data_IF_789359859858
#
_entry.id   IF_789359859858
#
_cell.length_a   1.000
_cell.length_b   1.000
_cell.length_c   1.000
_cell.angle_alpha   90.00
_cell.angle_beta   90.00
_cell.angle_gamma   90.00
#
_symmetry.space_group_name_H-M   'P 1'
#
loop_
_entity.id
_entity.type
_entity.pdbx_description
1 polymer ?
#
# COMPACT_ATOMS: atom_id res chain seq x y z
N UNK A 1 26.37 3.22 -8.41
CA UNK A 1 25.84 4.61 -8.12
C UNK A 1 25.84 4.91 -9.55
N UNK A 2 24.35 5.53 -10.38
CA UNK A 2 24.19 5.96 -11.42
C UNK A 2 24.71 7.39 -11.46
N UNK A 3 25.62 7.66 -12.40
CA UNK A 3 25.94 9.10 -12.27
C UNK A 3 24.92 9.95 -13.16
N UNK A 4 23.80 10.29 -12.76
CA UNK A 4 22.89 11.16 -13.55
C UNK A 4 23.85 12.55 -13.20
N UNK A 5 24.16 13.10 -14.90
CA UNK A 5 24.47 14.53 -14.76
C UNK A 5 23.85 15.55 -14.11
N UNK A 6 22.72 15.65 -14.34
CA UNK A 6 21.60 16.64 -13.61
C UNK A 6 20.41 15.58 -12.63
N UNK A 7 21.19 16.67 -11.61
CA UNK A 7 19.88 16.00 -10.21
C UNK A 7 19.37 17.18 -9.60
N UNK A 8 18.24 16.92 -8.64
CA UNK A 8 17.57 17.72 -8.01
C UNK A 8 18.47 17.62 -6.72
N UNK A 9 18.49 19.61 -6.39
CA UNK A 9 19.08 19.79 -5.82
C UNK A 9 19.01 18.95 -4.32
N UNK A 10 19.60 18.04 -3.50
CA UNK A 10 19.83 17.18 -2.38
C UNK A 10 19.28 18.00 -1.19
N UNK A 11 17.85 17.68 -0.65
CA UNK A 11 17.99 18.23 0.74
C UNK A 11 19.07 18.76 2.03
N UNK A 12 19.03 19.77 2.24
CA UNK A 12 20.06 19.77 3.35
C UNK A 12 19.54 21.13 4.28
N UNK A 13 17.81 20.72 4.31
CA UNK A 13 17.40 21.75 5.70
C UNK A 13 16.95 22.98 4.71
N UNK A 14 15.83 23.64 5.33
CA UNK A 14 14.71 24.34 4.97
C UNK A 14 15.45 25.47 3.77
N UNK A 15 17.01 25.71 3.56
CA UNK A 15 17.32 26.69 3.04
C UNK A 15 17.49 25.91 1.53
N UNK A 16 17.35 24.24 1.45
CA UNK A 16 17.59 23.96 0.25
C UNK A 16 16.02 23.70 -0.52
N UNK A 17 15.30 24.54 -0.10
CA UNK A 17 13.90 24.99 -0.58
C UNK A 17 13.93 25.77 -1.12
N UNK A 18 13.37 26.04 -2.09
CA UNK A 18 13.08 27.20 -3.17
C UNK A 18 11.14 27.40 -3.05
N UNK A 19 11.11 29.00 -3.08
CA UNK A 19 9.69 29.26 -3.84
C UNK A 19 9.03 28.93 -5.04
N UNK A 20 8.43 27.70 -4.92
CA UNK A 20 7.74 27.21 -6.20
C UNK A 20 7.26 28.49 -7.41
N UNK A 21 7.37 28.02 -8.69
CA UNK A 21 7.43 29.41 -9.90
C UNK A 21 5.50 29.21 -10.65
N UNK A 22 4.97 28.05 -9.63
CA UNK A 22 3.67 28.09 -10.15
C UNK A 22 2.63 28.39 -8.96
N UNK A 23 3.27 27.89 -7.38
CA UNK A 23 2.38 27.66 -6.32
C UNK A 23 2.68 28.89 -5.42
N UNK A 24 3.83 29.65 -5.80
CA UNK A 24 4.45 30.77 -5.18
C UNK A 24 4.53 30.42 -3.44
N UNK A 25 4.35 29.15 -3.39
CA UNK A 25 4.64 28.66 -1.97
C UNK A 25 6.16 28.74 -1.76
N UNK A 26 6.87 28.96 -0.19
CA UNK A 26 7.81 29.38 0.02
C UNK A 26 8.24 27.34 0.15
N UNK A 27 9.49 27.23 0.20
CA UNK A 27 10.12 25.80 0.55
C UNK A 27 9.45 24.85 0.37
N UNK A 28 9.28 24.78 -1.04
CA UNK A 28 8.57 23.56 -1.58
C UNK A 28 8.97 23.41 -3.01
N UNK A 29 10.19 23.74 -3.17
CA UNK A 29 10.57 23.96 -4.82
C UNK A 29 12.23 23.26 -4.40
N UNK A 30 12.41 22.68 -5.53
CA UNK A 30 13.96 21.49 -5.75
C UNK A 30 14.44 21.80 -6.75
N UNK A 31 15.44 22.49 -6.61
CA UNK A 31 16.10 22.86 -8.64
C UNK A 31 16.86 21.63 -9.24
N UNK A 32 17.10 22.01 -10.02
CA UNK A 32 17.80 20.70 -11.08
C UNK A 32 19.26 21.58 -10.64
N UNK A 33 20.44 20.69 -10.54
CA UNK A 33 21.93 21.04 -10.38
C UNK A 33 22.78 20.03 -10.93
N UNK A 34 23.47 20.55 -11.84
CA UNK A 34 24.07 20.36 -13.09
C UNK A 34 25.74 19.55 -11.30
N UNK A 35 26.22 18.04 -11.59
CA UNK A 35 27.06 17.77 -10.71
C UNK A 35 28.35 17.91 -11.47
N UNK A 36 28.13 18.15 -13.03
CA UNK A 36 29.90 18.80 -13.37
C UNK A 36 29.86 20.01 -13.65
N UNK A 37 29.09 20.94 -12.76
CA UNK A 37 28.62 22.38 -13.22
C UNK A 37 28.95 23.11 -14.01
N UNK A 38 28.70 22.46 -15.14
CA UNK A 38 29.10 23.19 -16.26
C UNK A 38 28.24 23.92 -17.09
N UNK A 39 27.05 23.88 -16.52
CA UNK A 39 25.50 24.72 -16.90
C UNK A 39 24.88 24.46 -15.44
N UNK A 40 24.34 26.19 -15.20
CA UNK A 40 23.57 27.07 -14.44
C UNK A 40 22.36 26.92 -14.92
N UNK A 41 21.09 26.03 -14.40
CA UNK A 41 19.88 25.79 -14.90
C UNK A 41 19.31 27.06 -14.15
N UNK A 42 18.00 27.69 -14.65
CA UNK A 42 17.91 29.02 -13.99
C UNK A 42 16.61 29.01 -12.99
N UNK A 43 16.32 29.59 -12.64
CA UNK A 43 15.36 29.32 -11.15
C UNK A 43 14.14 29.14 -11.59
N UNK A 44 13.39 28.52 -11.78
CA UNK A 44 12.24 28.26 -12.42
C UNK A 44 12.38 26.31 -12.69
N UNK A 45 13.96 25.91 -13.44
CA UNK A 45 13.70 24.57 -13.74
C UNK A 45 14.03 23.65 -12.46
N UNK A 46 12.90 22.67 -12.15
CA UNK A 46 13.08 22.05 -11.02
C UNK A 46 11.31 21.56 -10.98
N UNK A 47 10.83 20.60 -9.96
CA UNK A 47 10.28 19.98 -9.42
C UNK A 47 9.45 21.04 -8.09
N UNK A 48 8.43 20.90 -7.37
CA UNK A 48 7.94 21.15 -6.31
C UNK A 48 7.35 19.81 -5.95
N UNK A 49 7.14 19.81 -4.32
CA UNK A 49 7.16 18.93 -3.77
C UNK A 49 5.66 18.95 -3.43
N UNK A 50 5.14 19.70 -3.65
CA UNK A 50 3.51 19.61 -3.86
C UNK A 50 3.33 19.01 -5.14
N UNK A 51 2.98 18.07 -5.25
CA UNK A 51 3.05 17.19 -6.78
C UNK A 51 1.56 16.88 -6.73
N UNK A 52 0.25 16.71 -5.47
CA UNK A 52 -0.79 16.60 -5.87
C UNK A 52 -2.05 17.66 -6.14
N UNK A 53 -0.99 19.20 -5.27
CA UNK A 53 -1.85 20.13 -5.60
C UNK A 53 -1.32 21.36 -6.43
N UNK A 54 0.40 21.40 -6.91
CA UNK A 54 0.59 22.25 -7.37
C UNK A 54 1.23 21.25 -8.84
N UNK A 55 2.05 20.13 -8.85
CA UNK A 55 2.25 19.61 -9.74
C UNK A 55 3.59 19.60 -10.75
N UNK A 56 3.79 21.18 -10.68
CA UNK A 56 4.74 21.98 -11.26
C UNK A 56 6.37 21.09 -11.56
N UNK A 57 6.58 20.59 -12.80
CA UNK A 57 7.68 19.61 -12.89
C UNK A 57 8.37 20.52 -14.13
N UNK A 58 9.44 21.20 -13.86
CA UNK A 58 10.41 21.21 -15.54
C UNK A 58 11.66 20.88 -15.37
N UNK A 59 11.72 20.13 -16.09
CA UNK A 59 12.74 19.40 -15.91
C UNK A 59 14.16 19.72 -16.98
N UNK A 60 15.39 19.33 -17.03
CA UNK A 60 16.67 19.87 -17.70
C UNK A 60 16.21 19.40 -19.68
N UNK A 61 15.67 18.02 -19.64
CA UNK A 61 15.18 17.53 -20.89
C UNK A 61 14.26 18.87 -21.66
N UNK A 62 13.34 19.42 -21.31
CA UNK A 62 12.22 19.92 -21.21
C UNK A 62 12.97 21.58 -21.47
N UNK A 63 13.85 21.84 -20.57
CA UNK A 63 14.25 23.06 -20.72
C UNK A 63 15.45 23.00 -21.99
N UNK A 64 16.43 22.18 -21.74
CA UNK A 64 16.96 21.87 -23.76
C UNK A 64 16.18 22.20 -24.76
N UNK A 65 14.78 21.55 -24.52
CA UNK A 65 13.98 21.59 -26.21
C UNK A 65 13.72 22.89 -26.51
N UNK A 66 13.35 23.49 -24.95
CA UNK A 66 12.86 25.18 -25.29
C UNK A 66 14.02 26.31 -25.35
N UNK A 67 15.47 25.65 -24.88
CA UNK A 67 16.27 26.63 -25.14
C UNK A 67 17.72 25.91 -25.97
N UNK A 68 17.51 25.89 -27.33
CA UNK A 68 18.58 24.97 -27.84
C UNK A 68 19.70 25.56 -27.74
N UNK A 69 20.20 26.85 -27.67
CA UNK A 69 21.28 27.50 -27.75
C UNK A 69 22.40 27.38 -25.88
N UNK A 70 21.04 27.11 -25.07
CA UNK A 70 21.81 26.72 -23.91
C UNK A 70 22.48 24.91 -23.92
N UNK A 71 22.43 24.14 -25.36
CA UNK A 71 22.87 22.84 -24.94
C UNK A 71 24.59 22.78 -25.40
N UNK A 72 24.68 22.16 -24.27
CA UNK A 72 26.80 22.35 -24.26
C UNK A 72 27.03 21.70 -25.89
N UNK A 73 28.43 22.51 -26.36
CA UNK A 73 28.89 22.04 -27.53
C UNK A 73 29.53 21.13 -27.87
N UNK A 74 29.51 19.84 -26.56
CA UNK A 74 29.91 18.55 -26.90
C UNK A 74 28.50 17.21 -26.67
N UNK A 75 27.18 17.28 -27.44
CA UNK A 75 26.58 16.56 -27.42
C UNK A 75 26.40 16.40 -28.64
N UNK A 76 26.75 15.35 -29.23
CA UNK A 76 26.61 14.36 -30.29
C UNK A 76 25.04 13.79 -30.52
N UNK A 77 24.24 14.74 -30.74
CA UNK A 77 22.78 14.48 -31.12
C UNK A 77 22.09 14.53 -32.43
N UNK A 78 23.11 14.34 -33.43
CA UNK A 78 22.68 13.95 -34.31
C UNK A 78 23.22 13.03 -35.55
N UNK A 79 23.05 11.44 -35.44
CA UNK A 79 23.37 11.09 -36.39
C UNK A 79 22.35 9.61 -36.42
N UNK A 80 21.17 9.71 -37.19
CA UNK A 80 20.42 8.38 -37.14
C UNK A 80 21.57 6.96 -37.82
N UNK A 81 22.13 6.60 -36.54
CA UNK A 81 22.61 5.07 -37.22
C UNK A 81 22.21 3.83 -36.17
N UNK A 82 21.69 3.05 -37.37
CA UNK A 82 20.77 2.25 -36.85
C UNK A 82 21.04 1.56 -35.57
N UNK A 83 20.49 1.53 -34.63
CA UNK A 83 20.43 0.82 -33.61
C UNK A 83 20.98 -0.53 -33.44
N UNK A 84 22.11 -0.57 -33.42
CA UNK A 84 22.64 -1.61 -32.71
C UNK A 84 22.01 -1.71 -31.08
N UNK A 85 21.30 -2.93 -31.40
CA UNK A 85 20.57 -2.96 -29.67
C UNK A 85 21.80 -3.26 -28.60
N UNK A 86 21.65 -2.21 -27.56
CA UNK A 86 22.46 -2.01 -26.66
C UNK A 86 22.36 -3.40 -25.88
N UNK A 87 23.91 -4.39 -25.56
CA UNK A 87 23.44 -5.76 -24.96
C UNK A 87 22.69 -5.29 -24.08
N UNK A 88 21.35 -6.35 -23.97
CA UNK A 88 20.65 -6.42 -23.00
C UNK A 88 21.18 -6.10 -21.69
N UNK A 89 21.02 -4.89 -20.90
CA UNK A 89 22.03 -5.03 -19.77
C UNK A 89 21.28 -6.24 -18.57
N UNK A 90 21.83 -7.09 -18.02
CA UNK A 90 21.55 -8.30 -18.21
C UNK A 90 20.98 -7.71 -16.48
N UNK A 91 19.93 -8.16 -16.63
CA UNK A 91 18.50 -7.62 -15.47
C UNK A 91 19.14 -8.28 -14.44
N UNK A 92 19.43 -7.48 -13.58
CA UNK A 92 19.85 -7.62 -11.92
C UNK A 92 18.85 -8.58 -10.93
N UNK A 93 19.31 -9.44 -10.13
CA UNK A 93 18.67 -10.77 -9.98
C UNK A 93 17.74 -9.72 -8.85
N UNK A 94 16.88 -10.33 -8.46
CA UNK A 94 15.87 -9.53 -7.50
C UNK A 94 16.40 -9.88 -6.38
N UNK A 95 16.66 -8.86 -5.22
CA UNK A 95 17.38 -9.21 -3.77
C UNK A 95 16.14 -9.92 -3.11
N UNK A 96 16.19 -10.41 -2.14
CA UNK A 96 15.08 -10.98 -1.18
C UNK A 96 15.50 -10.49 0.83
N UNK A 97 14.66 -10.75 1.13
CA UNK A 97 14.70 -10.83 2.36
C UNK A 97 14.86 -12.25 3.22
N UNK A 98 15.91 -12.16 4.23
CA UNK A 98 15.96 -13.32 4.76
C UNK A 98 15.10 -13.82 5.68
N UNK A 99 14.24 -15.54 5.52
CA UNK A 99 12.64 -15.66 6.20
C UNK A 99 13.10 -15.92 7.83
N UNK A 100 14.54 -15.75 8.25
CA UNK A 100 14.52 -15.48 9.55
C UNK A 100 14.46 -13.83 9.99
N UNK A 101 14.30 -13.43 9.28
CA UNK A 101 14.22 -11.66 9.75
C UNK A 101 12.76 -11.62 9.77
N UNK A 102 12.10 -11.90 8.34
CA UNK A 102 10.99 -12.06 9.19
C UNK A 102 10.12 -12.06 9.87
N UNK A 103 10.45 -13.42 10.16
CA UNK A 103 10.11 -14.72 11.29
C UNK A 103 10.20 -14.12 13.27
N UNK A 104 11.61 -13.17 12.69
CA UNK A 104 11.50 -12.55 14.24
C UNK A 104 10.91 -11.07 14.49
N UNK A 105 9.54 -10.97 13.60
CA UNK A 105 8.37 -9.88 13.42
C UNK A 105 7.56 -10.41 13.66
N UNK A 106 7.37 -11.53 13.66
CA UNK A 106 5.63 -11.72 13.38
C UNK A 106 5.23 -12.38 14.83
N UNK A 107 5.76 -11.85 16.07
CA UNK A 107 5.03 -11.69 17.36
C UNK A 107 5.18 -10.21 18.08
N UNK A 108 4.82 -10.80 19.55
CA UNK A 108 5.24 -9.03 19.87
C UNK A 108 4.05 -8.50 19.82
N UNK A 109 2.79 -8.79 19.46
CA UNK A 109 1.43 -7.97 18.83
C UNK A 109 1.41 -6.70 19.70
N UNK A 110 1.23 -7.14 21.21
CA UNK A 110 0.87 -6.19 22.39
C UNK A 110 1.40 -4.64 22.25
N UNK A 111 2.79 -5.14 21.53
CA UNK A 111 3.04 -3.60 21.07
C UNK A 111 3.31 -2.68 20.33
N UNK A 112 2.32 -3.44 19.50
CA UNK A 112 2.20 -3.08 17.87
C UNK A 112 0.71 -2.11 17.50
N UNK A 113 1.38 -0.85 17.28
CA UNK A 113 -0.29 -0.32 17.29
C UNK A 113 -1.30 -0.13 16.25
N UNK A 114 -1.06 -0.86 15.13
CA UNK A 114 -1.39 -1.20 14.12
C UNK A 114 -2.53 -2.57 14.56
N UNK A 115 -2.08 -3.37 15.72
CA UNK A 115 -2.52 -4.21 16.40
C UNK A 115 -3.51 -4.11 17.44
N UNK A 116 -3.00 -3.43 18.16
CA UNK A 116 -3.74 -2.44 19.06
C UNK A 116 -5.31 -1.98 18.42
N UNK A 117 -5.32 -0.95 17.63
CA UNK A 117 -6.44 -0.51 16.60
C UNK A 117 -7.07 -1.70 16.27
N UNK A 118 -6.58 -2.73 15.47
CA UNK A 118 -7.29 -3.60 14.87
C UNK A 118 -8.46 -4.32 16.15
N UNK A 119 -7.56 -4.98 17.22
CA UNK A 119 -8.02 -5.56 18.51
C UNK A 119 -9.17 -4.42 18.68
N UNK A 120 -9.31 -3.70 18.56
CA UNK A 120 -9.97 -2.61 19.62
C UNK A 120 -11.27 -2.48 18.39
N UNK A 121 -11.53 -2.63 17.55
CA UNK A 121 -12.41 -2.80 16.70
C UNK A 121 -12.86 -4.46 16.17
N UNK A 122 -12.30 -4.60 16.07
CA UNK A 122 -12.58 -6.71 15.35
C UNK A 122 -12.14 -7.72 16.82
N UNK A 123 -11.62 -7.54 17.74
CA UNK A 123 -11.46 -8.43 18.89
C UNK A 123 -9.92 -9.23 18.87
N UNK A 124 -9.76 -9.78 19.83
CA UNK A 124 -8.33 -9.91 19.73
C UNK A 124 -8.21 -11.43 18.90
N UNK A 125 -8.98 -11.89 18.75
CA UNK A 125 -8.80 -13.41 17.44
C UNK A 125 -8.81 -12.99 16.50
N UNK A 126 -9.39 -11.87 16.36
CA UNK A 126 -9.86 -11.51 14.64
C UNK A 126 -8.46 -11.21 14.50
N UNK A 127 -8.35 -10.10 15.05
CA UNK A 127 -6.86 -8.82 15.02
C UNK A 127 -5.50 -9.93 14.61
N UNK A 128 -5.74 -10.60 15.65
CA UNK A 128 -4.22 -11.93 15.96
C UNK A 128 -4.29 -12.63 14.27
N UNK A 129 -5.64 -13.10 13.93
CA UNK A 129 -5.83 -13.90 12.19
C UNK A 129 -5.15 -13.03 11.33
N UNK A 130 -6.04 -11.68 11.21
CA UNK A 130 -5.54 -10.43 10.18
C UNK A 130 -3.81 -10.10 10.18
N UNK A 131 -3.27 -10.14 11.22
CA UNK A 131 -2.52 -10.15 11.16
C UNK A 131 -1.17 -11.58 10.87
N UNK A 132 -1.94 -12.56 11.11
CA UNK A 132 -0.92 -13.60 10.54
C UNK A 132 -1.41 -14.40 9.21
N UNK A 133 -2.40 -14.14 8.63
CA UNK A 133 -2.84 -14.01 7.08
C UNK A 133 -2.04 -13.38 6.57
N UNK A 134 -1.78 -12.26 6.69
CA UNK A 134 -0.62 -11.01 5.93
C UNK A 134 0.34 -11.01 6.29
N UNK A 135 0.66 -11.65 7.11
CA UNK A 135 2.12 -11.65 7.67
C UNK A 135 2.94 -10.45 8.24
N UNK A 136 1.90 -9.87 8.91
CA UNK A 136 2.25 -8.25 9.62
C UNK A 136 3.12 -8.75 10.53
N UNK A 137 4.42 -7.81 10.55
CA UNK A 137 5.36 -7.97 11.55
C UNK A 137 4.89 -6.64 13.03
N UNK A 138 6.00 -6.62 14.04
CA UNK A 138 6.06 -5.78 14.73
C UNK A 138 7.30 -5.30 14.80
N UNK A 139 7.87 -4.09 14.83
CA UNK A 139 8.95 -3.46 14.56
C UNK A 139 9.70 -2.45 15.81
N UNK A 140 10.74 -2.58 16.23
CA UNK A 140 11.35 -2.13 16.83
C UNK A 140 12.19 -0.64 16.94
N UNK A 141 11.69 -0.42 15.63
CA UNK A 141 12.59 0.81 14.94
C UNK A 141 11.90 2.26 15.78
N UNK A 142 10.70 1.92 15.28
CA UNK A 142 9.43 2.96 16.10
C UNK A 142 9.00 2.14 17.43
N UNK A 143 8.85 2.97 18.59
CA UNK A 143 7.91 2.07 19.72
C UNK A 143 6.35 1.64 19.19
N UNK A 144 5.75 0.85 18.75
CA UNK A 144 4.92 0.90 18.26
C UNK A 144 4.54 0.17 16.77
N UNK A 145 5.42 0.03 16.04
CA UNK A 145 5.36 0.26 14.54
C UNK A 145 5.34 -0.77 14.19
N UNK A 146 4.56 -1.39 12.71
CA UNK A 146 4.36 -2.55 12.33
C UNK A 146 5.13 -2.64 11.25
N UNK A 147 5.54 -3.63 10.92
CA UNK A 147 6.57 -3.87 8.85
C UNK A 147 5.39 -4.55 8.36
N UNK A 148 4.93 -4.41 7.16
CA UNK A 148 4.29 -5.09 5.83
C UNK A 148 4.92 -5.93 5.23
N UNK A 149 5.57 -6.81 5.19
CA UNK A 149 5.79 -7.90 4.02
C UNK A 149 5.60 -8.14 3.03
N UNK A 150 6.44 -7.51 1.55
CA UNK A 150 6.00 -8.10 0.13
C UNK A 150 6.50 -9.32 0.07
N UNK A 151 5.49 -10.72 0.46
CA UNK A 151 5.97 -11.16 -0.23
C UNK A 151 5.13 -12.13 -0.98
N UNK A 152 6.45 -12.72 -2.36
CA UNK A 152 5.58 -13.25 -3.57
C UNK A 152 5.08 -14.36 -3.47
N UNK A 153 4.21 -14.80 -4.48
CA UNK A 153 3.39 -15.77 -4.90
C UNK A 153 4.11 -17.46 -4.60
N UNK A 154 5.44 -17.58 -4.71
CA UNK A 154 6.51 -18.42 -4.48
C UNK A 154 7.24 -18.11 -2.87
N UNK A 155 6.64 -17.42 -2.20
CA UNK A 155 6.96 -17.08 -0.51
C UNK A 155 8.08 -16.73 -0.50
N UNK A 156 8.82 -15.88 -1.40
CA UNK A 156 10.35 -15.18 -1.26
C UNK A 156 10.39 -13.77 -0.73
N UNK A 157 10.57 -13.45 0.26
CA UNK A 157 10.21 -11.51 0.57
C UNK A 157 10.83 -10.85 -0.20
N UNK A 158 10.67 -9.64 -1.06
CA UNK A 158 11.26 -8.84 -1.42
C UNK A 158 11.76 -7.81 -1.02
N UNK A 159 10.56 -7.45 -0.27
CA UNK A 159 11.27 -6.22 1.11
C UNK A 159 10.01 -6.18 2.03
N UNK A 160 10.58 -5.54 2.49
CA UNK A 160 9.41 -4.83 3.91
C UNK A 160 9.30 -3.59 4.30
N UNK A 161 8.05 -2.76 4.43
CA UNK A 161 7.27 -0.95 4.73
C UNK A 161 7.65 -1.39 6.46
N UNK A 162 8.51 -0.76 7.06
CA UNK A 162 8.42 0.21 8.24
C UNK A 162 7.13 0.99 8.79
N UNK A 163 6.20 0.78 9.33
CA UNK A 163 5.19 2.21 9.37
C UNK A 163 4.71 2.59 11.19
N UNK A 164 4.64 3.83 11.35
CA UNK A 164 3.80 3.75 12.54
C UNK A 164 2.32 4.13 12.52
N UNK A 165 1.45 3.92 13.48
CA UNK A 165 0.53 4.23 13.25
C UNK A 165 0.12 4.74 14.91
N UNK A 166 -1.09 5.23 15.16
CA UNK A 166 -1.70 5.87 16.32
C UNK A 166 -2.78 4.30 16.72
N UNK A 167 -2.28 4.06 17.75
CA UNK A 167 -3.48 3.10 18.31
C UNK A 167 -4.91 2.84 18.60
N UNK A 168 -5.18 4.59 18.90
CA UNK A 168 -6.48 5.03 19.01
C UNK A 168 -7.28 5.12 17.90
N UNK A 169 -6.81 5.54 17.02
CA UNK A 169 -7.34 6.07 15.71
C UNK A 169 -7.32 5.33 14.59
N UNK A 170 -5.92 4.61 14.33
CA UNK A 170 -5.75 3.47 13.02
C UNK A 170 -4.71 4.93 12.16
N UNK A 171 -4.60 6.13 12.08
CA UNK A 171 -3.93 6.93 11.39
C UNK A 171 -2.77 6.77 11.35
N UNK A 172 -2.38 7.23 10.27
CA UNK A 172 -0.70 6.64 10.07
C UNK A 172 0.13 8.53 11.11
N UNK A 173 0.68 8.03 11.49
CA UNK A 173 1.83 9.02 12.54
C UNK A 173 2.68 9.73 11.89
N UNK A 174 2.23 10.82 11.05
CA UNK A 174 2.87 12.04 9.97
C UNK A 174 3.60 13.16 11.05
N UNK A 175 3.72 13.00 12.15
CA UNK A 175 4.40 14.32 12.72
C UNK A 175 4.80 13.81 14.11
N UNK A 176 6.09 14.27 14.58
CA UNK A 176 6.54 15.32 13.93
C UNK A 176 7.46 15.11 12.09
N UNK A 177 7.43 13.70 11.94
CA UNK A 177 7.62 13.64 10.54
C UNK A 177 6.87 12.44 10.21
N UNK A 178 6.87 12.01 9.03
CA UNK A 178 6.80 10.49 8.49
C UNK A 178 7.48 9.49 8.77
N UNK A 179 6.77 8.65 9.70
CA UNK A 179 7.32 7.41 10.32
C UNK A 179 6.78 6.37 9.16
N UNK A 180 7.66 6.54 8.06
CA UNK A 180 8.04 5.35 6.87
C UNK A 180 9.15 4.63 6.61
N UNK A 181 9.92 4.31 6.36
CA UNK A 181 10.87 3.83 5.89
C UNK A 181 10.83 2.31 5.27
N UNK A 182 11.97 1.48 4.71
CA UNK A 182 11.92 -0.01 4.30
C UNK A 182 13.01 -0.71 4.87
N UNK A 183 12.71 -1.59 5.22
CA UNK A 183 14.02 -2.35 5.85
C UNK A 183 14.96 -2.81 5.17
N UNK A 184 15.48 -2.66 4.22
CA UNK A 184 16.69 -3.03 3.15
C UNK A 184 17.83 -1.56 3.38
N UNK A 185 16.71 -0.64 3.56
CA UNK A 185 17.39 0.41 3.96
C UNK A 185 17.94 1.00 5.24
N UNK A 186 16.83 0.07 6.28
CA UNK A 186 17.31 0.01 7.69
C UNK A 186 18.40 -0.85 8.05
N UNK A 187 17.93 -2.16 7.19
CA UNK A 187 19.75 -3.49 7.12
C UNK A 187 20.93 -2.91 7.13
N UNK A 188 20.84 -2.01 5.69
CA UNK A 188 21.75 -1.50 5.20
C UNK A 188 21.96 -2.08 4.25
N UNK A 189 21.44 -2.93 3.80
CA UNK A 189 21.58 -4.27 2.58
C UNK A 189 22.66 -3.42 1.33
N UNK A 190 23.91 -4.21 0.96
CA UNK A 190 24.71 -3.48 -0.21
C UNK A 190 23.77 -3.81 -1.52
N UNK A 191 24.07 -3.02 -2.24
CA UNK A 191 23.21 -3.58 -3.38
C UNK A 191 22.07 -4.33 -3.81
N UNK A 192 21.28 -3.80 -2.69
CA UNK A 192 19.35 -4.03 -2.97
C UNK A 192 18.76 -4.17 -4.12
N UNK A 193 18.76 -4.67 -5.39
CA UNK A 193 17.65 -4.69 -5.92
C UNK A 193 16.08 -5.35 -5.94
N UNK A 194 15.52 -4.33 -5.78
CA UNK A 194 14.20 -4.05 -4.87
C UNK A 194 13.46 -4.34 -6.40
N UNK A 195 12.44 -5.34 -6.16
CA UNK A 195 11.77 -5.32 -6.87
C UNK A 195 10.22 -6.01 -6.50
N UNK A 196 9.25 -4.45 -6.11
CA UNK A 196 8.09 -4.54 -5.01
C UNK A 196 7.39 -5.80 -6.10
N UNK A 197 6.69 -6.17 -4.61
CA UNK A 197 5.47 -7.35 -5.20
C UNK A 197 3.92 -7.20 -4.21
N UNK A 198 3.03 -7.33 -4.87
CA UNK A 198 1.75 -6.54 -4.01
C UNK A 198 1.52 -7.12 -2.30
N UNK A 199 1.46 -6.40 -1.61
CA UNK A 199 1.03 -6.91 -0.38
C UNK A 199 0.08 -7.93 -0.21
N UNK A 200 0.08 -8.80 0.34
CA UNK A 200 -0.92 -9.89 0.70
C UNK A 200 -0.75 -11.19 -0.73
N UNK A 201 0.03 -11.26 -1.82
CA UNK A 201 0.19 -11.45 -2.74
C UNK A 201 0.18 -13.09 -3.06
N UNK A 202 1.39 -13.31 -1.46
CA UNK A 202 1.33 -14.66 -0.92
C UNK A 202 0.00 -15.62 -0.88
N UNK A 203 -1.34 -15.00 -0.54
CA UNK A 203 -2.56 -14.87 -0.16
C UNK A 203 -2.94 -15.98 -1.35
N UNK A 204 -2.97 -15.40 -2.74
CA UNK A 204 -3.18 -15.83 -4.47
C UNK A 204 -2.91 -17.45 -4.46
N UNK A 205 -1.89 -18.30 -3.98
CA UNK A 205 -2.14 -19.58 -4.28
C UNK A 205 -3.17 -20.63 -3.79
N UNK A 206 -3.64 -19.24 -2.44
CA UNK A 206 -4.45 -20.63 -1.77
C UNK A 206 -5.58 -19.92 -1.89
N UNK A 207 -6.10 -18.88 -2.42
CA UNK A 207 -7.18 -18.64 -2.50
C UNK A 207 -7.59 -18.14 -4.36
N UNK A 208 -7.90 -19.04 -4.99
CA UNK A 208 -7.55 -19.27 -6.68
C UNK A 208 -9.12 -18.64 -7.28
N UNK A 209 -9.94 -19.20 -6.47
CA UNK A 209 -11.66 -19.57 -6.55
C UNK A 209 -11.85 -17.86 -6.12
N UNK A 210 -11.10 -17.16 -5.30
CA UNK A 210 -11.56 -16.09 -4.92
C UNK A 210 -11.24 -14.77 -5.38
N UNK A 211 -11.92 -13.44 -6.34
CA UNK A 211 -12.12 -11.92 -6.64
C UNK A 211 -11.12 -11.53 -6.10
N UNK A 212 -10.27 -10.92 -6.83
CA UNK A 212 -8.89 -9.94 -6.30
C UNK A 212 -9.56 -8.98 -6.06
N UNK A 213 -9.39 -8.14 -5.00
CA UNK A 213 -9.43 -6.94 -4.71
C UNK A 213 -8.25 -5.89 -4.78
N UNK A 214 -7.96 -4.36 -5.00
CA UNK A 214 -6.60 -3.82 -4.89
C UNK A 214 -7.07 -2.43 -4.38
N UNK A 215 -6.45 -2.38 -3.31
CA UNK A 215 -6.37 -0.82 -2.49
C UNK A 215 -5.23 -0.02 -2.42
N UNK A 216 -5.05 0.75 -1.90
CA UNK A 216 -3.94 1.66 -1.83
C UNK A 216 -2.76 1.22 -0.69
N UNK A 217 -3.67 0.98 0.57
CA UNK A 217 -3.21 0.94 1.55
C UNK A 217 -2.96 -0.44 2.73
N UNK A 218 -1.80 -0.71 3.45
CA UNK A 218 -2.25 -1.98 3.76
C UNK A 218 -2.94 -2.09 5.11
N UNK A 219 -2.90 -1.34 6.03
CA UNK A 219 -4.35 -1.25 6.37
C UNK A 219 -5.55 -1.49 6.31
N UNK A 220 -5.83 -0.92 4.77
CA UNK A 220 -7.10 -1.03 4.55
C UNK A 220 -8.02 -1.94 3.86
N UNK A 221 -6.53 -3.40 3.13
CA UNK A 221 -6.70 -4.45 3.10
C UNK A 221 -7.21 -5.52 4.35
N UNK A 222 -6.59 -5.11 5.38
CA UNK A 222 -6.48 -5.51 7.30
C UNK A 222 -8.10 -5.77 7.30
N UNK A 223 -8.54 -4.43 7.22
CA UNK A 223 -10.05 -3.87 7.88
C UNK A 223 -10.90 -4.32 6.36
N UNK A 224 -10.64 -4.13 4.97
CA UNK A 224 -12.04 -4.97 4.41
C UNK A 224 -11.48 -6.55 4.02
N UNK A 225 -10.36 -7.23 4.54
CA UNK A 225 -10.44 -8.73 4.97
C UNK A 225 -11.78 -9.23 5.87
N UNK A 226 -11.74 -8.10 6.71
CA UNK A 226 -12.76 -8.56 7.95
C UNK A 226 -13.87 -8.24 7.69
N UNK A 227 -14.96 -7.25 6.53
CA UNK A 227 -15.52 -7.36 6.44
C UNK A 227 -15.90 -7.77 5.59
N UNK A 228 -15.29 -8.16 4.27
CA UNK A 228 -15.45 -8.70 2.78
C UNK A 228 -14.40 -9.79 2.28
N UNK A 229 -14.40 -10.95 3.41
CA UNK A 229 -13.54 -12.43 2.95
C UNK A 229 -13.94 -12.84 2.09
N UNK A 230 -14.85 -12.70 1.06
CA UNK A 230 -15.26 -13.18 0.12
C UNK A 230 -13.90 -13.10 -1.16
N UNK A 231 -13.28 -11.33 -0.65
CA UNK A 231 -12.03 -11.35 -1.75
C UNK A 231 -10.79 -11.53 -1.70
N UNK A 232 -9.69 -11.43 -2.15
CA UNK A 232 -8.30 -11.41 -1.61
C UNK A 232 -7.65 -10.45 -2.13
N UNK A 233 -7.59 -9.40 -0.82
CA UNK A 233 -7.18 -8.35 -0.32
C UNK A 233 -5.66 -7.75 -1.14
N UNK A 234 -5.18 -7.26 -1.89
CA UNK A 234 -3.98 -7.13 -2.18
C UNK A 234 -3.78 -5.47 -2.29
N UNK A 235 -2.17 -5.12 -1.89
CA UNK A 235 -2.21 -3.76 -1.98
C UNK A 235 -0.86 -3.22 -2.68
N UNK A 236 -0.91 -1.92 -3.02
CA UNK A 236 -0.12 -1.76 -4.04
C UNK A 236 1.05 -0.91 -3.23
N UNK A 237 0.75 -0.54 -1.73
CA UNK A 237 1.54 0.36 -0.59
C UNK A 237 1.72 1.45 -1.54
N UNK A 238 1.09 2.13 -1.62
CA UNK A 238 0.74 3.54 -2.05
C UNK A 238 0.45 3.84 -3.40
N UNK A 239 -0.17 4.98 -3.64
CA UNK A 239 -0.61 5.64 -5.11
C UNK A 239 0.29 5.12 -6.28
N UNK A 240 1.37 5.21 -6.43
CA UNK A 240 2.39 4.44 -7.27
C UNK A 240 3.09 3.32 -7.19
N UNK A 241 2.77 2.30 -6.28
CA UNK A 241 3.51 1.70 -5.60
C UNK A 241 3.36 0.44 -6.92
N UNK A 242 2.79 -0.81 -6.23
CA UNK A 242 3.42 -2.06 -6.98
C UNK A 242 2.58 -2.16 -8.57
N UNK A 243 2.24 -1.36 -9.20
CA UNK A 243 1.69 -1.45 -10.23
C UNK A 243 2.42 -1.04 -11.69
N UNK A 244 3.72 -2.24 -11.64
CA UNK A 244 3.91 -2.43 -12.80
C UNK A 244 4.05 -4.01 -14.00
N UNK A 245 4.17 -3.57 -15.03
CA UNK A 245 3.84 -5.14 -15.59
C UNK A 245 4.23 -6.07 -15.51
N UNK A 246 5.52 -6.27 -14.89
CA UNK A 246 6.25 -7.58 -14.24
C UNK A 246 5.41 -8.14 -12.75
N UNK A 247 4.76 -6.91 -11.81
CA UNK A 247 3.94 -7.40 -11.10
C UNK A 247 2.48 -7.61 -11.26
N UNK A 248 1.52 -7.35 -12.34
CA UNK A 248 0.44 -7.35 -12.32
C UNK A 248 0.52 -9.11 -13.32
N UNK A 249 1.49 -8.88 -13.83
CA UNK A 249 1.12 -10.85 -14.71
C UNK A 249 1.01 -11.74 -13.77
N UNK A 250 1.05 -11.69 -12.30
CA UNK A 250 0.46 -12.66 -10.99
C UNK A 250 -1.01 -12.74 -10.71
N UNK A 251 -1.70 -11.33 -11.64
CA UNK A 251 -3.16 -11.25 -11.49
C UNK A 251 -3.78 -12.30 -12.42
N UNK A 252 -2.91 -12.52 -13.51
CA UNK A 252 -3.57 -13.34 -14.82
C UNK A 252 -4.46 -14.49 -14.27
N UNK A 253 -5.64 -14.66 -14.80
CA UNK A 253 -6.55 -15.86 -14.85
C UNK A 253 -7.68 -15.36 -13.11
N UNK A 254 -7.19 -14.13 -12.66
CA UNK A 254 -7.92 -13.89 -11.49
C UNK A 254 -9.01 -12.79 -12.14
N UNK A 255 -10.36 -12.57 -11.52
CA UNK A 255 -11.57 -11.17 -11.79
C UNK A 255 -10.43 -9.77 -10.71
N UNK A 256 -10.22 -9.01 -11.47
CA UNK A 256 -9.48 -7.81 -10.70
C UNK A 256 -10.49 -6.48 -10.49
N UNK A 257 -10.63 -6.54 -9.11
CA UNK A 257 -11.30 -5.17 -8.82
C UNK A 257 -10.19 -4.36 -8.01
N UNK A 258 -10.59 -3.12 -8.65
CA UNK A 258 -9.69 -1.87 -8.17
C UNK A 258 -10.76 -1.11 -7.24
N UNK A 259 -10.14 -1.01 -6.16
CA UNK A 259 -10.92 -0.02 -5.00
C UNK A 259 -10.19 1.27 -4.71
N UNK A 260 -10.01 2.23 -5.80
CA UNK A 260 -8.97 3.73 -5.61
C UNK A 260 -9.70 4.24 -4.42
N UNK A 261 -8.82 5.30 -3.42
CA UNK A 261 -8.97 5.97 -2.62
C UNK A 261 -10.05 7.28 -3.42
N UNK A 262 -11.08 8.17 -2.92
CA UNK A 262 -11.39 9.16 -3.46
C UNK A 262 -10.75 10.40 -4.08
N UNK A 263 -10.66 10.62 -4.58
CA UNK A 263 -9.84 11.22 -6.12
C UNK A 263 -8.43 10.70 -6.45
N UNK A 264 -8.35 9.42 -6.47
CA UNK A 264 -7.36 8.27 -6.87
C UNK A 264 -8.03 8.03 -8.50
N UNK A 265 -9.67 7.88 -8.50
CA UNK A 265 -10.32 7.27 -9.70
C UNK A 265 -9.54 6.95 -11.39
N UNK A 266 -9.40 8.36 -11.52
CA UNK A 266 -8.78 8.18 -12.62
C UNK A 266 -7.84 8.31 -12.99
N UNK A 267 -6.41 8.40 -12.46
CA UNK A 267 -4.81 7.26 -11.96
C UNK A 267 -5.14 6.20 -12.62
N UNK A 268 -6.25 5.83 -11.58
CA UNK A 268 -6.29 4.24 -11.75
C UNK A 268 -7.40 3.88 -12.79
N UNK A 269 -8.05 4.45 -13.35
CA UNK A 269 -8.45 4.16 -14.52
C UNK A 269 -7.30 4.48 -15.63
N UNK A 270 -6.06 4.85 -15.22
CA UNK A 270 -5.20 4.77 -16.64
C UNK A 270 -4.30 3.13 -16.31
N UNK A 271 -4.24 2.32 -14.81
CA UNK A 271 -4.06 1.41 -14.42
C UNK A 271 -4.90 0.26 -14.91
N UNK A 272 -6.35 0.42 -14.90
CA UNK A 272 -7.19 -0.39 -15.49
C UNK A 272 -6.40 -1.25 -16.94
N UNK A 273 -6.45 -0.09 -17.63
CA UNK A 273 -6.19 -0.13 -19.18
C UNK A 273 -4.18 -1.28 -18.83
N UNK A 274 -3.91 -0.67 -18.54
CA UNK A 274 -2.70 -1.41 -18.36
C UNK A 274 -3.33 -2.89 -17.95
N UNK A 275 -4.22 -3.16 -17.05
CA UNK A 275 -4.32 -4.54 -16.74
C UNK A 275 -5.44 -4.91 -17.87
N UNK A 276 -5.94 -4.75 -18.78
CA UNK A 276 -6.88 -4.86 -19.81
C UNK A 276 -5.98 -5.62 -20.92
N UNK A 277 -4.75 -4.21 -21.04
CA UNK A 277 -3.81 -4.61 -22.46
C UNK A 277 -3.11 -6.23 -22.03
N UNK A 278 -2.79 -6.26 -20.80
CA UNK A 278 -2.15 -7.68 -20.07
C UNK A 278 -3.19 -9.05 -20.55
N UNK A 279 -3.98 -9.00 -20.74
CA UNK A 279 -5.79 -9.83 -20.95
C UNK A 279 -5.77 -10.28 -19.40
N UNK A 280 -6.04 -9.23 -18.40
CA UNK A 280 -6.35 -9.21 -17.37
C UNK A 280 -7.60 -9.07 -16.73
N UNK A 281 -8.71 -9.87 -16.73
CA UNK A 281 -9.82 -9.28 -16.66
C UNK A 281 -10.47 -7.94 -15.11
N UNK A 282 -10.32 -7.06 -15.20
CA UNK A 282 -10.29 -6.20 -14.26
C UNK A 282 -11.34 -5.18 -14.53
N UNK A 283 -12.48 -4.32 -13.25
CA UNK A 283 -13.13 -3.66 -13.04
C UNK A 283 -12.65 -2.71 -12.46
N UNK A 284 -13.22 -1.08 -12.13
CA UNK A 284 -13.03 -0.06 -10.98
C UNK A 284 -14.22 0.19 -10.15
N UNK A 285 -13.97 0.42 -8.84
CA UNK A 285 -15.49 0.67 -7.67
C UNK A 285 -15.24 2.29 -7.61
N UNK A 286 -16.45 2.84 -8.46
CA UNK A 286 -16.61 3.89 -8.56
C UNK A 286 -17.29 4.65 -7.40
N UNK A 287 -17.86 3.68 -7.16
CA UNK A 287 -18.84 4.17 -5.95
C UNK A 287 -18.90 5.02 -4.54
N UNK A 288 -17.39 4.69 -4.22
CA UNK A 288 -17.25 6.06 -3.37
C UNK A 288 -17.12 7.39 -3.63
N UNK A 289 -16.61 7.65 -4.75
CA UNK A 289 -16.39 8.58 -5.71
C UNK A 289 -17.60 9.28 -5.92
N UNK A 290 -18.50 8.81 -6.36
CA UNK A 290 -20.02 8.98 -6.27
C UNK A 290 -20.72 9.65 -5.59
N UNK A 291 -20.93 8.66 -4.16
CA UNK A 291 -21.06 9.40 -3.08
C UNK A 291 -21.08 9.63 -2.07
N UNK A 292 -19.33 10.19 -1.98
CA UNK A 292 -18.53 11.12 -1.40
C UNK A 292 -19.37 12.61 -1.11
N UNK A 293 -19.94 12.94 0.13
CA UNK A 293 -19.19 14.77 0.00
C UNK A 293 -18.80 15.30 -0.41
N UNK A 294 -18.32 16.52 -0.31
CA UNK A 294 -16.72 17.34 -0.33
C UNK A 294 -15.99 17.53 0.71
N UNK A 295 -16.64 17.26 2.04
CA UNK A 295 -15.63 16.85 3.48
C UNK A 295 -15.01 15.52 2.98
N UNK A 296 -15.60 14.30 2.64
CA UNK A 296 -15.26 13.04 2.08
C UNK A 296 -13.90 13.44 1.09
N UNK A 297 -14.24 14.27 0.06
CA UNK A 297 -13.63 14.23 -1.10
C UNK A 297 -11.85 15.32 -0.64
N UNK A 298 -12.30 16.63 0.54
CA UNK A 298 -11.66 16.66 1.03
C UNK A 298 -10.09 16.28 1.66
N UNK A 299 -11.35 15.09 2.67
CA UNK A 299 -10.52 14.19 3.35
C UNK A 299 -9.65 13.37 2.77
N UNK A 300 -10.15 13.00 1.69
CA UNK A 300 -9.52 11.83 0.63
C UNK A 300 -9.76 10.03 1.70
N UNK A 301 -11.11 9.98 1.88
CA UNK A 301 -11.48 8.53 2.20
C UNK A 301 -11.39 7.39 1.58
N UNK A 302 -10.71 6.20 2.23
CA UNK A 302 -10.96 4.94 1.88
C UNK A 302 -12.08 4.04 2.04
N UNK A 303 -11.77 3.09 1.43
CA UNK A 303 -12.78 1.85 1.50
C UNK A 303 -13.09 1.12 3.31
N UNK A 304 -12.24 1.65 3.95
CA UNK A 304 -11.87 1.27 5.19
C UNK A 304 -12.86 2.33 6.17
N UNK A 305 -12.42 3.35 5.77
CA UNK A 305 -12.86 4.47 7.02
C UNK A 305 -14.65 4.55 6.60
N UNK A 306 -15.21 3.83 5.34
CA UNK A 306 -16.58 3.38 5.76
C UNK A 306 -16.60 2.62 5.80
N UNK A 307 -15.73 1.05 6.06
CA UNK A 307 -16.30 -0.20 6.63
C UNK A 307 -16.32 0.21 8.47
N UNK A 308 -15.28 0.68 8.78
CA UNK A 308 -14.86 0.79 10.33
C UNK A 308 -16.39 1.75 10.53
N UNK A 309 -17.36 2.43 10.02
CA UNK A 309 -18.09 3.11 10.73
C UNK A 309 -19.73 1.75 10.78
N UNK A 310 -19.28 0.55 10.22
CA UNK A 310 -20.12 -0.73 10.45
C UNK A 310 -20.11 -1.20 11.63
N UNK A 311 -20.80 -1.91 13.07
CA UNK A 311 -20.35 -2.55 13.95
C UNK A 311 -20.19 -3.97 13.35
N UNK A 312 -19.32 -4.51 14.05
CA UNK A 312 -18.64 -5.75 13.91
C UNK A 312 -20.13 -6.95 13.93
N UNK A 313 -20.43 -6.76 14.87
CA UNK A 313 -21.53 -7.71 14.96
C UNK A 313 -22.41 -8.04 13.84
N UNK A 314 -23.18 -6.34 13.68
CA UNK A 314 -24.02 -6.41 12.24
C UNK A 314 -23.55 -6.86 11.25
N UNK A 315 -21.59 -6.49 10.65
CA UNK A 315 -21.66 -7.01 9.63
C UNK A 315 -21.50 -8.58 9.75
N UNK A 316 -21.02 -9.37 10.88
CA UNK A 316 -20.94 -11.03 10.63
C UNK A 316 -22.70 -11.26 10.38
N UNK A 317 -23.43 -10.62 11.10
CA UNK A 317 -24.94 -10.86 10.71
C UNK A 317 -25.24 -10.77 9.51
N UNK A 318 -25.29 -9.35 8.42
CA UNK A 318 -25.40 -9.64 7.26
C UNK A 318 -24.19 -10.45 6.58
N UNK A 319 -22.84 -11.15 6.80
CA UNK A 319 -22.15 -12.02 6.14
C UNK A 319 -22.83 -13.30 6.02
N UNK A 320 -23.81 -14.03 7.88
CA UNK A 320 -24.44 -14.82 7.59
C UNK A 320 -25.92 -15.00 6.78
N UNK A 321 -26.28 -13.86 6.72
CA UNK A 321 -27.88 -13.10 5.82
C UNK A 321 -27.60 -13.62 4.56
N UNK A 322 -25.78 -13.09 3.62
CA UNK A 322 -26.20 -13.02 2.80
C UNK A 322 -25.68 -14.87 2.13
N UNK A 323 -25.30 -15.85 3.48
CA UNK A 323 -24.80 -16.63 2.73
C UNK A 323 -25.90 -17.65 2.89
N UNK A 324 -26.77 -17.20 3.59
CA UNK A 324 -28.45 -17.82 3.63
C UNK A 324 -29.76 -16.69 4.23
N UNK A 325 -30.07 -16.61 2.78
CA UNK A 325 -31.34 -15.45 2.67
C UNK A 325 -32.30 -15.56 4.11
N UNK A 326 -32.87 -16.94 3.76
CA UNK A 326 -34.17 -16.86 5.22
C UNK A 326 -33.90 -16.69 6.29
N UNK A 327 -32.54 -16.11 6.90
CA UNK A 327 -32.00 -15.80 8.07
C UNK A 327 -32.94 -14.28 8.43
N UNK A 328 -32.70 -13.47 6.94
CA UNK A 328 -33.25 -12.32 7.22
C UNK A 328 -34.88 -12.48 7.64
N UNK A 329 -35.31 -13.29 6.64
CA UNK A 329 -37.10 -13.83 6.75
C UNK A 329 -37.46 -14.07 8.10
N UNK A 330 -36.50 -14.85 9.11
CA UNK A 330 -36.55 -15.13 10.47
C UNK A 330 -36.27 -14.27 11.59
N UNK A 331 -35.30 -13.14 11.12
CA UNK A 331 -34.97 -11.66 12.23
C UNK A 331 -36.65 -11.08 11.59
N UNK A 332 -36.70 -10.82 10.28
CA UNK A 332 -38.44 -10.22 10.41
C UNK A 332 -39.38 -10.40 11.23
N UNK A 333 -39.91 -11.55 11.04
CA UNK A 333 -41.24 -12.31 11.23
C UNK A 333 -40.96 -12.96 12.84
N UNK A 334 -39.91 -13.09 13.07
CA UNK A 334 -39.70 -13.32 14.57
C UNK A 334 -39.11 -12.06 15.35
N UNK A 335 -39.24 -10.80 15.04
CA UNK A 335 -38.98 -9.52 15.23
C UNK A 335 -37.28 -9.65 16.04
N UNK A 336 -36.68 -10.53 15.76
CA UNK A 336 -35.53 -10.51 15.90
C UNK A 336 -34.16 -9.43 16.77
N UNK A 337 -33.56 -9.20 17.50
CA UNK A 337 -32.54 -7.93 17.60
C UNK A 337 -31.47 -8.67 17.79
N UNK A 338 -30.10 -8.31 17.50
CA UNK A 338 -28.84 -8.92 17.51
C UNK A 338 -28.61 -8.32 18.89
N UNK A 339 -27.88 -9.11 19.69
CA UNK A 339 -27.27 -8.75 20.83
C UNK A 339 -26.20 -8.59 21.08
N UNK A 340 -25.58 -9.78 20.54
CA UNK A 340 -24.02 -10.29 20.36
C UNK A 340 -23.73 -11.50 19.52
N UNK A 341 -22.73 -11.21 19.04
CA UNK A 341 -21.88 -12.29 18.06
C UNK A 341 -21.22 -13.11 19.33
N UNK A 342 -21.03 -14.79 19.32
CA UNK A 342 -20.71 -14.98 20.08
C UNK A 342 -19.93 -16.36 19.17
N UNK A 343 -18.38 -16.86 19.18
CA UNK A 343 -17.57 -17.53 18.27
C UNK A 343 -18.38 -18.81 19.11
N UNK A 344 -18.35 -19.91 18.07
CA UNK A 344 -17.93 -20.91 19.01
C UNK A 344 -17.06 -21.07 19.13
N UNK A 345 -16.50 -21.17 20.23
CA UNK A 345 -15.31 -22.55 20.88
C UNK A 345 -15.25 -23.42 21.15
N UNK A 346 -14.88 -24.94 20.53
CA UNK A 346 -15.06 -26.25 20.58
C UNK A 346 -14.92 -26.54 22.15
N UNK A 347 -13.61 -25.88 22.75
CA UNK A 347 -12.68 -26.48 23.69
C UNK A 347 -13.75 -25.80 25.20
N UNK A 348 -14.67 -25.06 24.86
CA UNK A 348 -15.73 -24.41 26.27
C UNK A 348 -16.41 -25.31 26.93
N UNK A 349 -16.56 -26.48 26.21
CA UNK A 349 -17.69 -27.69 26.35
C UNK A 349 -16.77 -28.68 27.20
N UNK A 350 -15.41 -28.54 27.77
CA UNK A 350 -14.87 -29.65 28.01
C UNK A 350 -14.91 -29.79 29.11
N UNK A 351 -14.95 -28.56 30.03
CA UNK A 351 -14.80 -27.85 31.29
C UNK A 351 -15.74 -28.65 32.21
N UNK A 352 -17.06 -28.85 31.64
CA UNK A 352 -18.10 -29.45 32.48
C UNK A 352 -18.49 -30.93 32.61
N UNK A 353 -17.55 -31.77 32.41
CA UNK A 353 -17.50 -32.88 33.44
C UNK A 353 -17.59 -33.03 34.54
N UNK A 354 -18.84 -33.16 35.67
CA UNK A 354 -18.88 -33.74 36.76
C UNK A 354 -17.42 -34.29 36.76
N UNK A 355 -16.61 -34.11 37.79
CA UNK A 355 -15.62 -34.93 38.73
C UNK A 355 -16.49 -35.57 39.50
N UNK A 356 -16.47 -37.21 38.83
CA UNK A 356 -16.87 -38.19 39.52
C UNK A 356 -15.56 -38.89 39.98
N UNK A 357 -15.67 -38.23 41.82
CA UNK A 357 -14.84 -38.83 43.08
C UNK A 357 -15.83 -38.56 44.14
N UNK A 358 -16.73 -39.34 45.12
CA UNK A 358 -16.73 -40.08 45.67
C UNK A 358 -17.32 -41.32 45.94
N UNK A 359 -16.79 -41.95 47.22
CA UNK A 359 -16.99 -43.32 47.66
C UNK A 359 -16.73 -44.38 46.58
N UNK A 360 -15.77 -45.92 47.05
CA UNK A 360 -15.71 -46.31 48.63
C UNK A 360 -14.12 -46.35 48.41
#
# INVERSE_FOLDING_TARGET
MSNHRFILQPYKGVGSRHCCPACHKKRCFSRYIDTEKQISFPDDVGRCDHEQSCGYHLSPKEYFERNPQAKPLHCDFATSSAWRAKPTEQRKLTSFVATETVSQTLHGYEKNNLYLFLRSKFGAEDALRLMKDYRVGTSKHWPGSCVFWQTDVNGDTRTGKVMLYNADNGKRVKEPFNHVTWVHSLLKMPDFNLRQCFFGEHLLPMNRDKPVAIVESEKTALVATYYLPEYVWLTTGGKNGCFNADALRVLKGHQVILYPDIGATDQWRQKLRLLRSLGIEASIFNFLEEVATDDERTAGLDIADYLLQIEPDQAILQSMIRRNPILQTLIDELQLTLVSVERYNPDTYAIHKPSKTEKQ
#
